data_IF_119449365639
#
_entry.id   IF_119449365639
#
_cell.length_a   1.000
_cell.length_b   1.000
_cell.length_c   1.000
_cell.angle_alpha   90.00
_cell.angle_beta   90.00
_cell.angle_gamma   90.00
#
_symmetry.space_group_name_H-M   'P 1'
#
loop_
_entity.id
_entity.type
_entity.pdbx_description
1 polymer ?
#
# COMPACT_ATOMS: atom_id res chain seq x y z
N UNK A 1 13.80 -10.43 13.78
CA UNK A 1 12.40 -10.33 13.13
C UNK A 1 10.97 -9.61 12.63
N UNK A 2 10.22 -9.02 14.30
CA UNK A 2 9.64 -8.27 14.47
C UNK A 2 10.35 -6.80 14.14
N UNK A 3 11.34 -6.57 14.34
CA UNK A 3 11.78 -5.18 14.34
C UNK A 3 11.65 -5.05 12.57
N UNK A 4 11.90 -5.98 11.92
CA UNK A 4 12.04 -5.87 10.22
C UNK A 4 10.68 -5.89 9.71
N UNK A 5 9.73 -6.39 10.19
CA UNK A 5 8.11 -6.48 10.06
C UNK A 5 7.57 -5.13 10.35
N UNK A 6 7.95 -4.60 11.46
CA UNK A 6 7.53 -3.27 11.73
C UNK A 6 8.14 -2.14 11.06
N UNK A 7 9.01 -2.33 10.82
CA UNK A 7 9.72 -1.11 9.80
C UNK A 7 9.29 -1.55 8.24
N UNK A 8 8.83 -2.84 7.42
CA UNK A 8 8.14 -2.46 6.73
C UNK A 8 6.83 -1.84 6.04
N UNK A 9 5.88 -2.68 7.72
CA UNK A 9 5.04 -1.66 7.64
C UNK A 9 4.68 0.06 7.82
N UNK A 10 5.75 0.41 8.35
CA UNK A 10 6.29 1.70 8.71
C UNK A 10 6.11 2.56 7.29
N UNK A 11 6.93 1.60 6.39
CA UNK A 11 7.56 2.38 4.98
C UNK A 11 6.46 1.94 3.53
N UNK A 12 5.80 1.27 4.00
CA UNK A 12 4.04 0.88 3.71
C UNK A 12 3.43 1.38 3.73
N UNK A 13 2.89 2.37 5.29
CA UNK A 13 2.10 3.06 5.44
C UNK A 13 2.27 4.38 5.01
N UNK A 14 3.88 4.86 5.15
CA UNK A 14 3.96 6.10 4.55
C UNK A 14 4.09 6.23 3.28
N UNK A 15 4.38 4.73 2.05
CA UNK A 15 4.44 5.41 0.76
C UNK A 15 2.70 5.19 0.39
N UNK A 16 1.86 4.87 1.39
CA UNK A 16 0.49 4.75 0.58
C UNK A 16 0.00 6.50 1.34
N UNK A 17 0.36 6.60 2.06
CA UNK A 17 -0.30 8.32 2.42
C UNK A 17 0.82 9.59 1.05
N UNK A 18 1.94 8.90 0.95
CA UNK A 18 2.62 9.60 0.01
C UNK A 18 1.98 9.15 -1.09
N UNK A 19 1.49 7.94 -1.59
CA UNK A 19 0.93 7.96 -2.82
C UNK A 19 -0.22 8.17 -3.55
N UNK A 20 -0.87 8.16 -2.21
CA UNK A 20 -2.59 8.68 -2.59
C UNK A 20 -3.01 10.13 -2.87
N UNK A 21 -2.38 10.74 -2.69
CA UNK A 21 -2.49 12.15 -3.28
C UNK A 21 -2.63 12.31 -4.65
N UNK A 22 -1.58 11.64 -5.50
CA UNK A 22 -0.63 11.57 -6.56
C UNK A 22 -1.63 10.64 -7.60
N UNK A 23 -2.37 9.07 -6.82
CA UNK A 23 -3.63 8.73 -7.63
C UNK A 23 -4.65 8.93 -7.54
N UNK A 24 -5.29 10.30 -6.40
CA UNK A 24 -6.53 10.74 -6.53
C UNK A 24 -6.38 11.79 -7.98
N UNK A 25 -5.01 12.50 -7.88
CA UNK A 25 -4.92 13.34 -8.85
C UNK A 25 -5.46 12.61 -10.33
N UNK A 26 -4.83 11.37 -10.73
CA UNK A 26 -4.57 10.66 -11.33
C UNK A 26 -5.96 10.26 -11.90
N UNK A 27 -7.12 9.89 -11.03
CA UNK A 27 -8.03 9.50 -11.23
C UNK A 27 -9.18 10.27 -11.51
N UNK A 28 -9.14 11.38 -10.63
CA UNK A 28 -9.59 12.59 -11.38
C UNK A 28 -9.64 12.92 -12.67
N UNK A 29 -8.15 13.02 -13.24
CA UNK A 29 -7.54 13.26 -14.54
C UNK A 29 -7.94 12.29 -15.83
N UNK A 30 -8.14 10.66 -15.31
CA UNK A 30 -8.74 9.99 -16.43
C UNK A 30 -10.30 9.91 -16.16
N UNK A 31 -11.39 10.13 -15.27
CA UNK A 31 -12.16 10.18 -15.69
C UNK A 31 -13.12 9.24 -14.32
N UNK A 32 -11.98 8.75 -13.55
CA UNK A 32 -12.35 7.36 -12.81
C UNK A 32 -13.02 8.07 -11.56
N UNK A 33 -14.21 8.97 -11.65
CA UNK A 33 -14.77 9.31 -10.45
C UNK A 33 -15.88 8.84 -10.39
N UNK A 34 -16.79 8.69 -8.99
CA UNK A 34 -18.19 8.82 -8.99
C UNK A 34 -18.72 10.12 -7.82
N UNK A 35 -19.74 10.27 -8.17
CA UNK A 35 -21.25 11.22 -7.48
C UNK A 35 -21.38 10.20 -6.23
N UNK A 36 -20.82 10.73 -5.21
CA UNK A 36 -20.90 10.52 -3.83
C UNK A 36 -22.34 10.44 -3.33
N UNK A 37 -23.29 9.35 -3.59
CA UNK A 37 -24.91 9.53 -3.52
C UNK A 37 -25.62 10.02 -1.85
N UNK A 38 -24.76 9.49 -0.83
CA UNK A 38 -24.68 9.49 0.75
C UNK A 38 -24.87 11.15 0.56
N UNK A 39 -24.25 11.84 0.17
CA UNK A 39 -24.06 13.41 0.67
C UNK A 39 -24.60 14.39 -0.43
N UNK A 40 -25.77 15.41 0.46
CA UNK A 40 -26.47 16.23 -0.12
C UNK A 40 -25.59 16.70 -1.42
N UNK A 41 -24.62 17.27 -1.25
CA UNK A 41 -23.45 17.87 -1.97
C UNK A 41 -23.23 17.27 -3.34
N UNK A 42 -23.43 15.93 -3.26
CA UNK A 42 -23.22 15.11 -4.11
C UNK A 42 -21.71 15.48 -4.90
N UNK A 43 -20.30 15.49 -4.06
CA UNK A 43 -19.56 15.88 -4.33
C UNK A 43 -18.96 14.48 -5.49
N UNK A 44 -17.64 15.08 -6.53
CA UNK A 44 -17.85 13.95 -6.99
C UNK A 44 -16.32 13.55 -6.67
N UNK A 45 -15.85 12.01 -6.61
CA UNK A 45 -15.02 11.51 -5.70
C UNK A 45 -13.86 10.55 -6.67
N UNK A 46 -12.91 10.60 -6.60
CA UNK A 46 -12.01 9.43 -7.18
C UNK A 46 -13.07 8.29 -6.72
N UNK A 47 -12.93 7.10 -7.49
CA UNK A 47 -12.95 6.06 -7.07
C UNK A 47 -11.64 5.14 -6.90
N UNK A 48 -11.99 4.03 -6.62
CA UNK A 48 -10.42 3.01 -6.71
C UNK A 48 -9.92 3.59 -5.89
N UNK A 49 -10.29 3.63 -4.21
CA UNK A 49 -9.22 4.45 -3.20
C UNK A 49 -8.31 2.81 -2.59
N UNK A 50 -9.02 1.55 -3.45
CA UNK A 50 -8.07 0.64 -2.99
C UNK A 50 -6.49 0.72 -3.65
N UNK A 51 -6.66 1.03 -4.95
CA UNK A 51 -5.77 1.14 -5.85
C UNK A 51 -4.33 1.41 -4.93
N UNK A 52 -4.33 2.22 -4.47
CA UNK A 52 -3.02 3.27 -3.98
C UNK A 52 -2.61 2.18 -2.86
N UNK A 53 -3.34 1.79 -2.06
CA UNK A 53 -3.14 0.61 -0.56
C UNK A 53 -2.35 -0.40 -1.44
N UNK A 54 -3.15 -1.35 -2.37
CA UNK A 54 -2.65 -2.45 -3.25
C UNK A 54 -1.37 -2.45 -3.36
N UNK A 55 -0.90 -1.05 -4.44
CA UNK A 55 0.29 -0.57 -4.95
C UNK A 55 1.68 -0.68 -3.71
N UNK A 56 1.15 0.00 -2.62
CA UNK A 56 2.10 0.44 -1.60
C UNK A 56 1.78 -0.93 -0.56
N UNK A 57 1.42 -1.88 -0.55
CA UNK A 57 1.06 -3.20 0.10
C UNK A 57 2.06 -4.00 -0.70
N UNK A 58 1.69 -4.54 -1.93
CA UNK A 58 2.69 -4.97 -2.78
C UNK A 58 4.03 -4.78 -2.99
N UNK A 59 4.69 -3.22 -2.99
CA UNK A 59 5.69 -2.97 -2.61
C UNK A 59 6.47 -2.44 -1.50
N UNK A 60 5.46 -2.75 -0.01
CA UNK A 60 6.31 -2.76 0.81
C UNK A 60 6.74 -4.77 0.69
N UNK A 61 5.81 -5.61 0.41
CA UNK A 61 5.92 -6.71 0.80
C UNK A 61 7.28 -7.34 -0.52
N UNK A 62 7.47 -6.54 -1.58
CA UNK A 62 8.55 -6.95 -2.47
C UNK A 62 9.56 -6.57 -1.66
N UNK A 63 10.05 -5.01 -0.97
CA UNK A 63 10.98 -4.81 -0.31
C UNK A 63 11.31 -5.89 0.82
N UNK A 64 10.65 -6.00 1.66
CA UNK A 64 10.56 -7.03 2.61
C UNK A 64 11.55 -8.61 2.56
N UNK A 65 10.75 -9.10 1.45
CA UNK A 65 11.35 -9.94 0.57
C UNK A 65 12.77 -9.78 0.31
N UNK A 66 13.11 -8.41 -0.65
CA UNK A 66 13.93 -8.53 -1.31
C UNK A 66 15.47 -7.84 -0.10
N UNK A 67 15.29 -7.61 0.74
CA UNK A 67 15.72 -7.12 2.02
C UNK A 67 16.26 -8.45 2.88
N UNK A 68 15.40 -9.01 3.39
CA UNK A 68 15.89 -10.52 3.88
C UNK A 68 16.71 -11.48 2.90
N UNK A 69 16.31 -11.32 1.85
CA UNK A 69 17.01 -12.18 0.00
C UNK A 69 18.64 -11.71 0.30
N UNK A 70 18.83 -10.36 -0.09
CA UNK A 70 19.81 -9.67 -0.29
C UNK A 70 20.63 -9.49 0.10
N UNK A 71 20.50 -8.56 1.72
CA UNK A 71 21.38 -8.13 2.66
C UNK A 71 21.48 -8.78 3.82
N UNK A 72 19.98 -9.06 4.16
CA UNK A 72 20.32 -9.94 5.96
C UNK A 72 20.53 -11.36 5.15
N UNK A 73 20.65 -11.79 4.10
CA UNK A 73 20.57 -13.54 4.23
C UNK A 73 20.20 -14.16 4.93
N UNK A 74 19.12 -14.22 5.39
CA UNK A 74 18.70 -15.02 6.39
C UNK A 74 17.93 -16.00 5.87
N UNK A 75 18.41 -17.44 6.11
CA UNK A 75 17.79 -18.86 5.32
C UNK A 75 16.04 -19.08 6.17
N UNK A 76 15.81 -18.39 6.99
CA UNK A 76 14.68 -18.90 7.69
C UNK A 76 13.48 -17.61 7.70
N UNK A 77 13.21 -17.40 6.12
CA UNK A 77 12.07 -16.88 5.93
C UNK A 77 11.18 -17.35 5.98
N UNK A 78 10.04 -17.12 6.70
CA UNK A 78 8.80 -18.61 7.33
C UNK A 78 7.79 -18.03 6.21
N UNK A 79 7.11 -18.61 6.04
CA UNK A 79 5.56 -18.32 5.28
C UNK A 79 4.65 -17.38 6.33
N UNK A 80 5.55 -17.76 7.75
CA UNK A 80 4.82 -16.95 8.57
C UNK A 80 5.01 -15.69 9.06
N UNK A 81 5.92 -15.38 8.41
CA UNK A 81 6.94 -13.59 8.50
C UNK A 81 6.06 -13.22 7.22
N UNK A 82 5.60 -13.73 5.85
CA UNK A 82 5.31 -13.32 4.76
C UNK A 82 3.93 -13.07 5.18
N UNK A 83 2.70 -14.01 6.07
CA UNK A 83 1.68 -13.75 5.93
C UNK A 83 1.49 -12.64 7.08
N UNK A 84 2.29 -12.77 7.95
CA UNK A 84 2.27 -11.58 8.79
C UNK A 84 2.20 -10.27 8.60
N UNK A 85 2.98 -9.68 7.13
CA UNK A 85 2.77 -8.81 6.38
C UNK A 85 1.67 -8.49 5.77
N UNK A 86 0.97 -9.53 5.78
CA UNK A 86 -0.65 -9.74 4.78
C UNK A 86 -1.88 -8.78 5.90
N UNK A 87 -1.16 -8.73 7.16
CA UNK A 87 -2.97 -8.09 7.86
C UNK A 87 -2.50 -6.83 8.74
#
# INVERSE_FOLDING_TARGET
>A
MLEWIIGSCIITAGLTIYSTPYFMRFFRNIGVTAIDQQKTTKPVLPTSGGMPVAYSFFFGLLIFVALNTFIIKDPSINLASIMAELI
#
